data_IF_055507121210
#
_entry.id   IF_055507121210
#
_cell.length_a   1.000
_cell.length_b   1.000
_cell.length_c   1.000
_cell.angle_alpha   90.00
_cell.angle_beta   90.00
_cell.angle_gamma   90.00
#
_symmetry.space_group_name_H-M   'P 1'
#
loop_
_entity.id
_entity.type
_entity.pdbx_description
1 polymer ?
#
# COMPACT_ATOMS: atom_id res chain seq x y z
N UNK A 1 1.58 -5.72 -9.98
CA UNK A 1 3.44 -5.43 -10.28
C UNK A 1 4.43 -5.68 -9.18
N UNK A 2 4.15 -6.52 -8.47
CA UNK A 2 4.73 -6.35 -7.14
C UNK A 2 5.94 -7.55 -6.70
N UNK A 3 5.78 -8.34 -7.90
CA UNK A 3 6.98 -9.49 -7.64
C UNK A 3 8.43 -9.41 -7.75
N UNK A 4 8.32 -8.10 -8.71
CA UNK A 4 9.99 -7.77 -8.95
C UNK A 4 10.36 -6.87 -7.78
N UNK A 5 9.73 -6.09 -6.99
CA UNK A 5 9.99 -5.48 -5.94
C UNK A 5 9.96 -6.45 -4.73
N UNK A 6 9.27 -7.26 -4.60
CA UNK A 6 9.27 -8.36 -3.94
C UNK A 6 10.42 -9.44 -3.59
N UNK A 7 11.03 -9.31 -5.11
CA UNK A 7 12.65 -9.80 -4.90
C UNK A 7 13.85 -9.15 -4.78
N UNK A 8 13.04 -7.54 -4.83
CA UNK A 8 14.42 -6.90 -4.38
C UNK A 8 14.94 -6.33 -5.41
N UNK A 9 14.46 -6.47 -6.66
CA UNK A 9 15.09 -6.15 -8.13
C UNK A 9 14.56 -5.62 -8.99
N UNK A 10 14.76 -4.92 -10.37
CA UNK A 10 14.07 -4.30 -11.42
C UNK A 10 14.03 -5.25 -11.87
N UNK A 11 12.83 -4.94 -12.89
CA UNK A 11 12.55 -5.86 -13.61
C UNK A 11 13.47 -6.15 -14.83
N UNK A 12 14.67 -5.46 -15.04
CA UNK A 12 15.76 -5.22 -15.95
C UNK A 12 16.46 -6.74 -15.50
N UNK A 13 16.79 -6.68 -14.26
CA UNK A 13 17.75 -7.81 -13.53
C UNK A 13 17.27 -8.94 -13.85
N UNK A 14 15.82 -8.99 -13.52
CA UNK A 14 14.59 -10.30 -13.53
C UNK A 14 15.01 -10.81 -15.11
N UNK A 15 14.79 -10.12 -15.82
CA UNK A 15 14.86 -10.46 -17.70
C UNK A 15 16.41 -10.78 -17.87
N UNK A 16 17.38 -10.55 -17.11
CA UNK A 16 18.84 -11.04 -17.10
C UNK A 16 19.21 -11.90 -16.42
N UNK A 17 18.93 -12.05 -15.76
CA UNK A 17 19.33 -13.54 -14.28
C UNK A 17 18.25 -14.92 -14.03
N UNK A 18 17.49 -14.63 -15.04
CA UNK A 18 16.17 -15.02 -14.56
C UNK A 18 15.60 -16.01 -15.82
N UNK A 19 15.32 -17.49 -16.25
CA UNK A 19 14.78 -17.97 -16.96
C UNK A 19 13.56 -18.10 -17.25
N UNK A 20 12.83 -17.88 -18.23
CA UNK A 20 11.14 -17.70 -18.18
C UNK A 20 10.50 -18.80 -18.15
N UNK A 21 10.94 -19.74 -17.65
CA UNK A 21 10.33 -21.11 -16.85
C UNK A 21 10.20 -20.78 -14.88
N UNK A 22 11.58 -20.27 -14.82
CA UNK A 22 11.65 -19.88 -13.12
C UNK A 22 10.77 -18.48 -12.83
N UNK A 23 10.92 -17.57 -13.61
CA UNK A 23 9.72 -16.83 -13.97
C UNK A 23 8.22 -17.06 -13.69
N UNK A 24 7.34 -17.66 -14.40
CA UNK A 24 6.44 -18.43 -14.26
C UNK A 24 6.32 -19.07 -13.39
N UNK A 25 6.94 -19.80 -12.34
CA UNK A 25 7.18 -20.69 -11.21
C UNK A 25 6.82 -19.42 -9.86
N UNK A 26 7.69 -18.32 -10.13
CA UNK A 26 7.57 -17.42 -8.90
C UNK A 26 6.09 -16.46 -9.27
N UNK A 27 5.63 -16.01 -10.60
CA UNK A 27 4.35 -16.19 -10.65
C UNK A 27 3.46 -16.81 -10.17
N UNK A 28 3.25 -17.73 -10.33
CA UNK A 28 2.52 -19.23 -9.60
C UNK A 28 2.26 -18.82 -8.14
N UNK A 29 3.59 -19.14 -7.78
CA UNK A 29 3.91 -18.71 -6.07
C UNK A 29 3.55 -17.17 -5.89
N UNK A 30 3.61 -15.74 -6.50
CA UNK A 30 2.91 -14.80 -6.51
C UNK A 30 1.33 -15.23 -6.15
N UNK A 31 0.77 -15.54 -6.74
CA UNK A 31 -0.76 -15.81 -7.58
C UNK A 31 -1.33 -16.75 -5.71
N UNK A 32 -0.44 -18.03 -5.81
CA UNK A 32 -0.82 -18.66 -4.25
C UNK A 32 -0.56 -17.99 -2.99
N UNK A 33 0.24 -17.18 -2.98
CA UNK A 33 0.88 -17.00 -1.39
C UNK A 33 0.57 -14.97 -1.80
N UNK A 34 -0.12 -14.77 -1.46
CA UNK A 34 -0.45 -13.19 -1.80
C UNK A 34 0.73 -12.60 0.16
N UNK A 35 1.00 -13.43 0.71
CA UNK A 35 1.92 -12.94 1.85
C UNK A 35 2.43 -11.83 1.46
N UNK A 36 1.79 -10.75 1.56
CA UNK A 36 2.54 -9.74 2.59
C UNK A 36 1.76 -7.76 1.82
N UNK A 37 1.59 -8.07 0.77
CA UNK A 37 0.96 -6.54 0.25
C UNK A 37 -0.40 -6.03 0.45
N UNK A 38 -1.60 -6.97 0.54
CA UNK A 38 -2.58 -6.80 0.70
C UNK A 38 -3.60 -7.14 2.15
N UNK A 39 -2.73 -7.24 3.09
CA UNK A 39 -3.37 -7.35 4.26
C UNK A 39 -2.34 -7.33 5.65
N UNK A 40 -0.73 -7.37 4.96
CA UNK A 40 0.20 -6.83 6.03
C UNK A 40 -0.46 -5.96 7.36
N UNK A 41 -1.23 -4.40 6.89
CA UNK A 41 -1.68 -3.39 7.48
C UNK A 41 -2.90 -4.20 8.58
N UNK A 42 -3.55 -5.15 7.97
CA UNK A 42 -4.43 -5.64 9.11
C UNK A 42 -3.82 -6.42 10.07
N UNK A 43 -2.86 -7.56 9.66
CA UNK A 43 -2.12 -8.07 10.37
C UNK A 43 -1.51 -6.92 11.93
N UNK A 44 -0.80 -5.95 11.04
CA UNK A 44 -0.18 -5.24 12.35
C UNK A 44 -1.53 -4.41 13.44
N UNK A 45 -2.77 -4.47 12.81
CA UNK A 45 -3.82 -3.82 13.54
C UNK A 45 -4.25 -5.09 14.48
N UNK A 46 -4.61 -6.19 14.04
CA UNK A 46 -4.57 -7.05 14.90
C UNK A 46 -3.67 -7.77 15.94
N UNK A 47 -2.48 -7.17 15.95
CA UNK A 47 -1.43 -7.68 16.83
C UNK A 47 -1.42 -6.19 18.10
N UNK A 48 -1.83 -4.88 17.57
CA UNK A 48 -1.94 -3.72 17.93
C UNK A 48 -3.16 -4.06 18.80
N UNK A 49 -4.10 -4.21 18.22
CA UNK A 49 -5.58 -4.51 19.54
C UNK A 49 -5.39 -5.58 20.18
N UNK A 50 -4.90 -6.26 20.11
CA UNK A 50 -4.77 -7.51 20.96
C UNK A 50 -3.71 -7.00 22.26
N UNK A 51 -2.82 -6.21 21.98
CA UNK A 51 -2.25 -5.59 23.18
C UNK A 51 -2.42 -4.76 23.96
N UNK A 52 -3.59 -3.79 23.20
CA UNK A 52 -4.25 -2.85 23.67
C UNK A 52 -5.70 -3.48 24.64
N UNK A 53 -6.16 -4.28 24.31
CA UNK A 53 -7.16 -5.23 24.82
C UNK A 53 -6.56 -6.19 25.62
N UNK A 54 -5.42 -6.73 25.92
CA UNK A 54 -4.73 -7.32 26.80
C UNK A 54 -4.47 -5.63 28.20
N UNK A 55 -4.43 -5.02 28.12
CA UNK A 55 -4.19 -3.86 28.77
C UNK A 55 -6.06 -3.51 29.18
N UNK A 56 -6.73 -4.41 29.33
CA UNK A 56 -8.01 -3.55 29.37
C UNK A 56 -9.22 -2.84 28.37
N UNK A 57 -8.04 -2.08 27.40
CA UNK A 57 -8.94 -0.98 26.23
C UNK A 57 -10.06 -1.79 25.51
N UNK A 58 -11.06 -1.19 25.31
CA UNK A 58 -11.90 -1.97 24.30
C UNK A 58 -11.99 -1.48 22.49
N UNK A 59 -10.69 -1.97 22.51
CA UNK A 59 -10.38 -1.21 20.78
C UNK A 59 -10.85 -2.71 20.09
N UNK A 60 -11.55 -2.17 18.52
CA UNK A 60 -11.82 -3.26 17.86
C UNK A 60 -10.58 -3.19 16.54
N UNK A 61 -10.18 -4.24 15.71
CA UNK A 61 -8.70 -4.52 14.81
C UNK A 61 -9.75 -3.44 14.35
N UNK A 62 -10.71 -2.77 13.21
CA UNK A 62 -10.77 -1.44 12.54
C UNK A 62 -10.08 -0.42 13.05
N UNK A 63 -10.29 -0.08 14.12
CA UNK A 63 -9.68 1.24 15.38
C UNK A 63 -8.37 1.11 14.57
N UNK A 64 -7.69 0.05 14.87
CA UNK A 64 -6.26 0.09 14.54
C UNK A 64 -5.93 -0.22 13.09
N UNK A 65 -6.56 0.08 11.88
CA UNK A 65 -6.18 -0.16 10.87
C UNK A 65 -5.17 1.25 10.51
N UNK A 66 -4.50 1.55 9.63
CA UNK A 66 -3.85 2.50 9.14
C UNK A 66 -4.38 2.95 7.85
N UNK A 67 -5.13 4.23 8.62
CA UNK A 67 -6.23 5.33 7.45
C UNK A 67 -4.75 5.61 6.44
N UNK A 68 -4.70 4.85 5.42
CA UNK A 68 -3.98 5.14 3.55
C UNK A 68 -4.73 6.41 3.43
N UNK A 69 -5.67 6.96 3.60
CA UNK A 69 -6.62 7.94 3.02
C UNK A 69 -6.26 9.59 3.04
N UNK A 70 -5.50 8.92 4.58
CA UNK A 70 -5.82 10.38 5.53
C UNK A 70 -7.13 10.35 5.77
N UNK A 71 -7.19 11.42 6.84
CA UNK A 71 -8.65 11.66 7.87
C UNK A 71 -8.91 12.75 6.53
N UNK A 72 -9.53 12.75 6.05
CA UNK A 72 -10.00 14.11 5.42
C UNK A 72 -10.36 15.09 6.18
N UNK A 73 -9.39 15.95 6.68
CA UNK A 73 -9.01 17.28 6.65
C UNK A 73 -10.15 17.33 6.17
N UNK A 74 -10.78 18.45 5.72
CA UNK A 74 -11.84 18.98 5.32
C UNK A 74 -11.17 19.78 4.19
N UNK A 75 -10.94 19.67 2.70
CA UNK A 75 -10.28 19.94 1.92
C UNK A 75 -10.99 21.64 2.34
N UNK A 76 -10.38 22.22 2.76
CA UNK A 76 -10.58 24.03 2.59
C UNK A 76 -10.31 24.01 1.52
N UNK A 77 -10.87 24.57 0.83
CA UNK A 77 -11.66 24.81 -0.57
C UNK A 77 -10.07 25.43 -1.60
N UNK A 78 -9.26 24.64 -2.02
CA UNK A 78 -8.33 24.97 -2.85
C UNK A 78 -8.73 26.38 -3.87
N UNK A 79 -9.73 26.87 -3.47
CA UNK A 79 -10.21 27.96 -4.22
C UNK A 79 -9.25 29.21 -5.04
N UNK A 80 -8.16 29.41 -3.84
CA UNK A 80 -7.59 30.54 -3.62
C UNK A 80 -5.88 29.93 -3.39
N UNK A 81 -5.41 28.78 -4.30
CA UNK A 81 -4.17 28.78 -4.51
C UNK A 81 -3.90 29.67 -5.71
N UNK A 82 -2.77 30.25 -5.88
CA UNK A 82 -2.22 30.76 -7.37
C UNK A 82 -1.62 30.17 -8.08
N UNK A 83 -0.98 28.73 -8.25
CA UNK A 83 -0.59 27.49 -8.92
C UNK A 83 -1.51 27.05 -9.41
N UNK A 84 -2.75 26.65 -8.77
CA UNK A 84 -4.15 25.92 -9.81
C UNK A 84 -4.69 26.56 -10.33
N UNK A 85 -4.67 28.11 -10.45
CA UNK A 85 -5.27 29.20 -10.96
C UNK A 85 -4.41 29.42 -12.67
N UNK A 86 -3.09 29.26 -12.30
CA UNK A 86 -2.09 29.55 -13.57
C UNK A 86 -2.53 28.05 -14.14
N UNK A 87 -2.75 27.01 -14.03
CA UNK A 87 -2.93 25.73 -14.75
C UNK A 87 -3.92 25.63 -14.84
N UNK A 88 -5.14 26.41 -14.40
CA UNK A 88 -6.13 26.20 -15.17
C UNK A 88 -6.82 27.00 -16.72
N UNK A 89 -5.45 28.12 -16.53
CA UNK A 89 -5.36 29.14 -17.40
C UNK A 89 -4.54 28.76 -18.78
N UNK A 90 -3.97 27.79 -18.70
CA UNK A 90 -2.88 27.17 -19.62
C UNK A 90 -4.26 26.01 -20.61
N UNK A 91 -5.44 25.45 -20.21
CA UNK A 91 -5.79 24.54 -20.40
C UNK A 91 -7.23 25.37 -21.26
N UNK A 92 -7.32 26.99 -20.86
CA UNK A 92 -7.82 27.58 -22.00
C UNK A 92 -7.21 28.06 -23.04
#
# INVERSE_FOLDING_TARGET
MTLALRLGKTLAELRAQMSTAEFALWQALDAESPISDDRYDLHAAMVASAVFQAQGAKVKVADMMPNWGGDSVEVEEVADDPFFAGLMRLVE
#
